data_IF_704619698824
#
_entry.id   IF_704619698824
#
_cell.length_a   1.000
_cell.length_b   1.000
_cell.length_c   1.000
_cell.angle_alpha   90.00
_cell.angle_beta   90.00
_cell.angle_gamma   90.00
#
_symmetry.space_group_name_H-M   'P 1'
#
loop_
_entity.id
_entity.type
_entity.pdbx_description
1 polymer ?
#
# COMPACT_ATOMS: atom_id res chain seq x y z
N UNK A 1 -17.99 28.05 -6.88
CA UNK A 1 -16.65 28.18 -6.29
C UNK A 1 -17.19 26.99 -5.76
N UNK A 2 -15.71 26.46 -6.20
CA UNK A 2 -14.98 25.34 -6.00
C UNK A 2 -14.60 24.78 -4.56
N UNK A 3 -15.65 23.59 -3.82
CA UNK A 3 -15.52 23.62 -2.13
C UNK A 3 -13.49 22.78 -2.34
N UNK A 4 -12.71 23.15 -2.30
CA UNK A 4 -11.22 22.97 -2.14
C UNK A 4 -11.44 21.46 -1.05
N UNK A 5 -11.56 19.92 -2.05
CA UNK A 5 -11.31 19.18 -1.06
C UNK A 5 -10.74 18.94 0.25
N UNK A 6 -10.97 18.67 1.32
CA UNK A 6 -10.03 19.01 2.56
C UNK A 6 -8.94 18.12 1.95
N UNK A 7 -7.71 18.06 2.34
CA UNK A 7 -7.02 16.89 2.11
C UNK A 7 -6.64 16.86 3.14
N UNK A 8 -7.65 15.03 3.30
CA UNK A 8 -6.92 14.56 3.96
C UNK A 8 -5.58 14.27 4.52
N UNK A 9 -5.35 14.55 5.55
CA UNK A 9 -3.71 14.31 6.09
C UNK A 9 -3.90 12.56 6.08
N UNK A 10 -2.30 12.03 5.70
CA UNK A 10 -1.75 10.89 6.02
C UNK A 10 -2.30 9.96 6.98
N UNK A 11 -3.14 9.84 6.87
CA UNK A 11 -3.42 8.21 7.83
C UNK A 11 -2.50 7.51 8.15
N UNK A 12 -2.39 7.10 9.23
CA UNK A 12 -1.00 6.67 9.59
C UNK A 12 -1.33 4.93 8.90
N UNK A 13 -0.19 4.23 7.99
CA UNK A 13 -0.38 3.40 7.04
C UNK A 13 -0.94 3.82 6.18
N UNK A 14 -1.52 4.43 4.94
CA UNK A 14 -1.74 5.32 3.90
C UNK A 14 -0.50 5.58 3.29
N UNK A 15 -0.02 5.08 1.65
CA UNK A 15 1.08 5.73 0.70
C UNK A 15 0.42 7.39 0.41
N UNK A 16 1.57 8.11 1.59
CA UNK A 16 1.12 9.61 1.63
C UNK A 16 1.35 10.01 0.13
N UNK A 17 1.58 9.65 -0.89
CA UNK A 17 1.13 10.26 -2.15
C UNK A 17 0.66 9.70 -3.37
N UNK A 18 0.33 9.80 -4.35
CA UNK A 18 0.26 9.31 -5.41
C UNK A 18 1.24 8.48 -6.31
N UNK A 19 0.77 7.30 -6.78
CA UNK A 19 2.11 6.33 -7.12
C UNK A 19 1.96 6.01 -8.61
N UNK A 20 2.51 6.32 -9.90
CA UNK A 20 1.98 5.22 -11.29
C UNK A 20 2.27 3.92 -10.97
N UNK A 21 1.20 3.12 -11.37
CA UNK A 21 1.76 1.81 -11.19
C UNK A 21 1.50 1.28 -9.26
N UNK A 22 0.52 2.05 -8.70
CA UNK A 22 0.31 1.51 -7.35
C UNK A 22 -0.39 0.16 -7.70
N UNK A 23 -0.07 -0.44 -6.78
CA UNK A 23 -0.40 -1.92 -6.19
C UNK A 23 -1.97 -2.17 -5.74
N UNK A 24 -2.52 -0.77 -5.39
CA UNK A 24 -3.75 -0.63 -4.59
C UNK A 24 -4.88 -1.58 -5.15
N UNK A 25 -5.50 -1.76 -6.29
CA UNK A 25 -6.52 -2.35 -6.69
C UNK A 25 -6.15 -3.79 -7.11
N UNK A 26 -5.31 -4.21 -6.90
CA UNK A 26 -4.40 -5.57 -6.85
C UNK A 26 -4.43 -6.19 -5.59
N UNK A 27 -4.48 -5.45 -4.35
CA UNK A 27 -4.26 -6.29 -2.73
C UNK A 27 -5.00 -7.48 -2.63
N UNK A 28 -6.02 -7.40 -2.57
CA UNK A 28 -6.80 -8.68 -2.74
C UNK A 28 -6.24 -9.78 -3.41
N UNK A 29 -6.27 -9.60 -4.53
CA UNK A 29 -5.49 -10.90 -4.88
C UNK A 29 -3.70 -11.27 -4.21
N UNK A 30 -3.23 -10.11 -4.20
CA UNK A 30 -1.75 -10.19 -4.04
C UNK A 30 -1.82 -11.11 -2.40
N UNK A 31 -2.68 -10.50 -1.56
CA UNK A 31 -2.65 -10.93 -0.16
C UNK A 31 -2.82 -12.33 -0.33
N UNK A 32 -3.79 -13.07 -1.01
CA UNK A 32 -4.10 -14.66 -1.30
C UNK A 32 -3.13 -15.23 -1.82
N UNK A 33 -1.80 -14.47 -2.54
CA UNK A 33 -1.10 -15.21 -2.81
C UNK A 33 0.14 -15.09 -2.07
N UNK A 34 0.07 -14.57 -0.79
CA UNK A 34 1.41 -14.81 0.05
C UNK A 34 1.35 -15.70 0.38
N UNK A 35 3.09 -16.00 1.34
CA UNK A 35 2.79 -17.58 1.89
C UNK A 35 2.35 -17.40 2.85
N UNK A 36 1.91 -18.55 3.50
CA UNK A 36 0.54 -18.67 4.62
C UNK A 36 1.27 -18.47 5.89
N UNK A 37 2.68 -18.44 6.06
CA UNK A 37 3.37 -17.94 7.03
C UNK A 37 4.09 -16.77 7.26
N UNK A 38 3.72 -15.75 6.45
CA UNK A 38 3.90 -14.45 6.22
C UNK A 38 4.27 -13.80 7.28
N UNK A 39 3.40 -14.31 8.29
CA UNK A 39 3.49 -13.69 9.80
C UNK A 39 4.32 -13.85 10.51
N UNK A 40 5.04 -15.21 10.68
CA UNK A 40 6.33 -15.97 11.02
C UNK A 40 7.83 -15.56 10.54
N UNK A 41 7.45 -14.91 9.44
CA UNK A 41 9.10 -14.01 8.75
C UNK A 41 9.65 -12.67 9.69
N UNK A 42 10.52 -13.19 9.73
CA UNK A 42 11.48 -11.47 10.20
C UNK A 42 11.50 -10.52 9.60
N UNK A 43 11.98 -10.65 8.31
CA UNK A 43 11.94 -9.78 7.44
C UNK A 43 11.41 -10.09 5.97
N UNK A 44 10.53 -8.82 5.62
CA UNK A 44 9.62 -8.31 4.17
C UNK A 44 10.28 -7.80 3.38
N UNK A 45 10.80 -8.07 2.20
CA UNK A 45 11.69 -7.21 1.47
C UNK A 45 11.07 -7.03 -0.03
N UNK A 46 10.71 -5.54 0.04
CA UNK A 46 9.81 -5.29 -1.56
C UNK A 46 11.28 -4.64 -2.33
N UNK A 47 11.66 -5.37 -3.16
CA UNK A 47 12.82 -4.37 -3.98
C UNK A 47 12.17 -3.42 -5.18
N UNK A 48 11.16 -3.37 -5.06
CA UNK A 48 9.98 -2.21 -6.14
C UNK A 48 8.71 -2.05 -5.46
N UNK A 49 9.22 -1.33 -4.33
CA UNK A 49 8.34 -1.06 -3.66
C UNK A 49 7.22 0.07 -4.09
N UNK A 50 7.56 1.22 -4.81
CA UNK A 50 7.13 2.38 -5.20
C UNK A 50 6.14 2.92 -4.25
N UNK A 51 4.80 3.13 -4.47
CA UNK A 51 3.64 4.02 -3.69
C UNK A 51 3.91 2.45 -2.35
N UNK A 52 4.68 1.60 -1.83
CA UNK A 52 4.29 0.90 -0.90
C UNK A 52 2.51 0.22 -0.23
N UNK A 53 2.33 0.00 -1.50
CA UNK A 53 0.73 -0.40 -1.66
C UNK A 53 0.46 -1.77 -1.12
N UNK A 54 1.15 -2.74 -0.49
CA UNK A 54 1.31 -3.84 0.04
C UNK A 54 1.65 -3.71 1.13
N UNK A 55 2.80 -3.22 1.39
CA UNK A 55 3.42 -2.79 2.97
C UNK A 55 2.63 -1.58 4.36
N UNK A 56 2.05 -1.11 3.58
CA UNK A 56 0.92 -0.21 4.24
C UNK A 56 -0.42 0.04 4.25
#
# INVERSE_FOLDING_TARGET
MERKKNSAGCLPGKPCFPWVGGKRRLLPVLIQSLPENITEMETYVEPFVGGGALFF
#
